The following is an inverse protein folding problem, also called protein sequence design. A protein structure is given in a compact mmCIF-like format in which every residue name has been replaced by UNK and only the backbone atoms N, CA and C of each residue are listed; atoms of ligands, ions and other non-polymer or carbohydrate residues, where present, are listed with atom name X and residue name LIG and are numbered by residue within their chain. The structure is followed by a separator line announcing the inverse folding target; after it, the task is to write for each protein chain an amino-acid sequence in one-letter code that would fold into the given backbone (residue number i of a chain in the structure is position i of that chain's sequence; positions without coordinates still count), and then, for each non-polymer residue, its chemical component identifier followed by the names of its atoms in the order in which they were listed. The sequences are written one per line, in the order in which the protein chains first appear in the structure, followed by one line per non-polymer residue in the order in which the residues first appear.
data_IF_776193261727
#
_entry.id   IF_776193261727
#
_cell.length_a   1.000
_cell.length_b   1.000
_cell.length_c   1.000
_cell.angle_alpha   90.00
_cell.angle_beta   90.00
_cell.angle_gamma   90.00
#
_symmetry.space_group_name_H-M   'P 1'
#
loop_
_entity.id
_entity.type
_entity.pdbx_description
1 polymer ?
#
# COMPACT_ATOMS: atom_id res chain seq x y z
N UNK A 1 11.36 0.12 10.21
CA UNK A 1 10.23 1.36 9.42
C UNK A 1 8.81 2.04 9.80
N UNK A 2 8.57 3.07 9.90
CA UNK A 2 7.97 3.88 10.73
C UNK A 2 6.66 4.62 9.16
N UNK A 3 5.73 4.30 9.72
CA UNK A 3 4.39 5.05 9.30
C UNK A 3 3.80 6.21 9.60
N UNK A 4 3.38 7.32 9.31
CA UNK A 4 2.64 8.28 9.61
C UNK A 4 1.31 7.83 9.82
N UNK A 5 0.84 8.39 11.19
CA UNK A 5 -0.69 8.03 11.38
C UNK A 5 -1.71 8.56 10.27
N UNK A 6 -0.99 9.87 10.13
CA UNK A 6 -1.91 10.46 8.84
C UNK A 6 -1.63 10.33 7.61
N UNK A 7 -1.13 9.26 7.17
CA UNK A 7 -0.63 8.12 6.23
C UNK A 7 -1.63 7.30 5.97
N UNK A 8 -2.03 6.49 7.51
CA UNK A 8 -3.12 5.25 7.39
C UNK A 8 -4.35 5.91 7.05
N UNK A 9 -5.16 7.34 7.91
CA UNK A 9 -5.91 7.83 7.73
C UNK A 9 -6.25 8.41 6.40
N UNK A 10 -5.44 8.56 5.75
CA UNK A 10 -5.72 9.28 4.45
C UNK A 10 -5.87 7.69 3.39
N UNK A 11 -5.26 7.03 3.50
CA UNK A 11 -5.24 5.49 3.16
C UNK A 11 -6.49 4.58 3.32
N UNK A 12 -7.13 5.36 4.74
CA UNK A 12 -8.23 4.86 5.59
C UNK A 12 -9.48 5.70 4.77
N UNK A 13 -9.55 6.87 4.21
CA UNK A 13 -10.61 7.21 4.19
C UNK A 13 -10.49 7.63 2.03
N UNK A 14 -9.62 7.25 1.56
CA UNK A 14 -9.31 7.00 0.46
C UNK A 14 -9.84 5.44 0.02
N UNK A 15 -9.67 4.42 0.72
CA UNK A 15 -10.33 3.34 0.49
C UNK A 15 -11.73 3.10 0.90
N UNK A 16 -12.23 3.77 2.08
CA UNK A 16 -13.78 4.11 1.53
C UNK A 16 -14.37 4.97 0.81
N UNK A 17 -13.71 5.67 0.15
CA UNK A 17 -14.62 6.40 -1.08
C UNK A 17 -14.58 5.42 -2.35
N UNK A 18 -13.31 4.88 -2.32
CA UNK A 18 -13.21 3.80 -3.77
C UNK A 18 -14.46 2.96 -3.34
N UNK A 19 -15.07 1.98 -1.93
CA UNK A 19 -15.83 1.50 -2.09
C UNK A 19 -16.80 1.60 -3.22
N UNK A 20 -17.17 0.18 -3.72
CA UNK A 20 -16.82 -1.30 -3.62
C UNK A 20 -15.57 -1.67 -4.11
N UNK A 21 -14.93 -0.53 -4.81
CA UNK A 21 -13.59 -1.06 -5.86
C UNK A 21 -12.55 -1.04 -4.95
N UNK A 22 -11.35 -1.31 -5.18
CA UNK A 22 -10.16 -1.64 -4.16
C UNK A 22 -9.72 -0.47 -4.85
N UNK A 23 -8.75 0.35 -3.69
CA UNK A 23 -8.15 1.73 -3.67
C UNK A 23 -6.16 0.92 -3.81
N UNK A 24 -5.73 1.79 -4.38
CA UNK A 24 -4.31 1.57 -4.70
C UNK A 24 -3.13 2.65 -4.87
N UNK A 25 -2.16 2.68 -4.46
CA UNK A 25 -1.10 3.75 -4.62
C UNK A 25 0.18 3.08 -4.05
N UNK A 26 1.48 3.89 -4.44
CA UNK A 26 2.50 3.81 -3.77
C UNK A 26 2.76 4.37 -2.67
N UNK A 27 3.92 3.93 -1.73
CA UNK A 27 4.43 4.53 -1.08
C UNK A 27 5.96 4.93 -0.98
N UNK A 28 5.87 6.43 -0.17
CA UNK A 28 7.18 7.17 -0.16
C UNK A 28 7.37 7.19 1.26
N UNK A 29 8.91 6.82 1.16
CA UNK A 29 9.52 7.08 2.57
C UNK A 29 10.87 7.72 2.44
N UNK A 30 11.09 8.18 3.57
CA UNK A 30 12.40 9.29 3.80
C UNK A 30 12.84 9.30 5.04
N UNK A 31 14.12 8.75 5.20
CA UNK A 31 14.88 8.26 6.73
C UNK A 31 13.96 6.92 7.31
N UNK A 32 13.60 5.77 6.66
CA UNK A 32 12.68 5.02 7.36
C UNK A 32 11.35 5.16 7.92
N UNK A 33 11.05 6.19 7.20
CA UNK A 33 9.67 6.81 7.72
C UNK A 33 8.58 7.22 6.52
N UNK A 34 7.73 5.74 6.36
CA UNK A 34 6.22 6.44 5.00
C UNK A 34 5.83 7.93 5.77
N UNK A 35 5.94 8.49 5.00
CA UNK A 35 5.07 10.00 4.85
C UNK A 35 4.21 10.80 3.80
N UNK A 36 3.97 9.94 2.65
CA UNK A 36 3.25 10.15 1.65
C UNK A 36 2.98 9.13 0.54
N UNK A 37 1.61 9.18 -0.06
CA UNK A 37 1.57 8.26 -0.97
C UNK A 37 1.66 8.85 -2.05
N UNK A 38 2.19 8.25 -3.28
CA UNK A 38 1.63 8.50 -4.74
C UNK A 38 0.82 7.84 -5.44
N UNK A 39 -0.10 8.41 -5.95
CA UNK A 39 -1.49 8.21 -6.67
C UNK A 39 -0.97 8.03 -8.16
N UNK A 40 -1.37 7.06 -8.67
CA UNK A 40 -1.25 6.76 -10.25
C UNK A 40 -2.46 7.05 -10.78
N UNK A 41 -2.51 7.46 -12.28
CA UNK A 41 -3.96 7.96 -12.81
C UNK A 41 -4.14 6.16 -13.39
N UNK A 42 -5.09 6.06 -13.49
CA UNK A 42 -6.06 4.55 -13.80
C UNK A 42 -5.83 3.69 -12.48
N UNK A 43 -5.06 3.28 -11.40
CA UNK A 43 -5.01 2.59 -10.01
C UNK A 43 -6.19 2.99 -9.31
N UNK A 44 -7.04 4.17 -9.25
CA UNK A 44 -8.27 4.72 -8.62
C UNK A 44 -8.99 3.39 -7.88
N UNK A 45 -8.99 2.45 -9.29
CA UNK A 45 -10.34 1.30 -8.69
C UNK A 45 -8.89 -0.16 -8.82
N UNK A 46 -7.89 0.11 -8.10
CA UNK A 46 -7.05 -1.20 -7.77
C UNK A 46 -6.36 -1.64 -8.90
N UNK A 47 -5.74 -1.15 -9.79
CA UNK A 47 -5.61 -1.66 -11.32
C UNK A 47 -4.34 -1.79 -11.04
N UNK A 48 -3.78 -3.26 -10.73
CA UNK A 48 -2.20 -3.28 -10.46
C UNK A 48 -1.66 -3.60 -11.64
N UNK A 49 -1.89 -3.79 -12.87
CA UNK A 49 -1.48 -3.78 -13.94
C UNK A 49 -0.62 -2.00 -13.92
N UNK A 50 -1.37 -0.96 -13.98
CA UNK A 50 -0.78 0.62 -13.94
C UNK A 50 0.46 0.68 -12.80
N UNK A 51 0.12 -0.44 -11.84
CA UNK A 51 1.19 -0.05 -10.77
C UNK A 51 2.58 -0.69 -11.21
N UNK A 52 1.79 -2.25 -11.68
CA UNK A 52 3.52 -2.90 -12.48
C UNK A 52 4.38 -2.18 -13.67
N UNK A 53 3.10 -1.53 -14.30
CA UNK A 53 4.01 -0.65 -15.38
C UNK A 53 4.86 0.62 -14.81
N UNK A 54 4.34 1.23 -14.03
CA UNK A 54 4.92 2.10 -13.25
C UNK A 54 6.64 1.96 -12.96
N UNK A 55 6.33 0.69 -12.34
CA UNK A 55 7.96 -0.36 -11.74
C UNK A 55 8.93 0.12 -12.69
N UNK A 56 8.29 -0.66 -13.88
CA UNK A 56 9.31 -0.42 -15.65
C UNK A 56 10.08 0.76 -15.61
N UNK A 57 9.73 1.93 -15.31
CA UNK A 57 10.44 3.00 -15.61
C UNK A 57 11.05 3.17 -14.56
N UNK A 58 12.72 4.80 -15.26
CA UNK A 58 13.09 5.14 -13.89
C UNK A 58 12.27 5.55 -13.46
N UNK A 59 12.90 5.05 -11.13
CA UNK A 59 11.82 5.67 -10.17
C UNK A 59 12.26 6.38 -9.09
N UNK A 60 11.92 7.45 -8.52
CA UNK A 60 12.62 8.19 -7.23
C UNK A 60 12.75 6.84 -5.88
N UNK A 61 13.38 6.94 -5.80
CA UNK A 61 14.16 6.41 -4.89
C UNK A 61 13.27 6.32 -3.53
N UNK A 62 12.86 7.24 -3.92
CA UNK A 62 11.54 7.63 -2.60
C UNK A 62 10.80 6.54 -2.60
N UNK A 63 10.44 6.19 -3.76
CA UNK A 63 9.21 5.01 -3.52
C UNK A 63 9.41 3.25 -2.77
N UNK A 64 9.23 3.07 -1.89
CA UNK A 64 9.17 1.91 -0.87
C UNK A 64 8.60 0.46 -1.17
N UNK A 65 7.53 0.85 -1.82
CA UNK A 65 6.04 -0.45 -1.86
C UNK A 65 5.16 0.62 -1.99
N UNK A 66 4.11 -0.45 -1.81
CA UNK A 66 2.56 -0.51 -2.49
C UNK A 66 1.90 -0.59 -0.92
N UNK A 67 0.30 0.05 -1.50
CA UNK A 67 -0.59 -0.06 -0.46
C UNK A 67 -1.83 -0.24 -0.93
N UNK A 68 -2.87 -0.88 -0.48
CA UNK A 68 -4.42 -1.26 -1.41
C UNK A 68 -4.75 -1.60 -0.12
N UNK A 69 -6.42 -1.71 -0.97
CA UNK A 69 -7.28 -2.13 0.08
C UNK A 69 -7.87 -3.48 -0.20
N UNK A 70 -8.34 -4.12 1.27
CA UNK A 70 -9.31 -5.48 0.44
C UNK A 70 -10.59 -5.05 1.38
N UNK A 71 -11.43 -4.80 0.43
CA UNK A 71 -12.81 -4.16 1.17
C UNK A 71 -13.72 -5.27 2.23
N UNK A 72 -13.37 -6.95 1.56
CA UNK A 72 -13.68 -7.78 2.42
C UNK A 72 -13.36 -7.75 4.17
N UNK A 73 -12.14 -7.02 4.42
CA UNK A 73 -11.41 -7.06 5.49
C UNK A 73 -10.61 -8.29 5.93
N UNK A 74 -10.55 -9.36 4.73
CA UNK A 74 -9.51 -9.93 4.78
C UNK A 74 -8.47 -9.30 4.49
N UNK A 75 -7.20 -8.80 5.43
CA UNK A 75 -5.94 -7.93 5.79
C UNK A 75 -4.41 -8.86 5.12
N UNK A 76 -4.82 -9.77 4.38
CA UNK A 76 -3.61 -11.02 3.92
C UNK A 76 -3.51 -10.52 1.90
N UNK A 77 -2.13 -11.24 2.17
CA UNK A 77 -1.96 -10.81 0.10
C UNK A 77 -2.49 -12.15 -0.74
N UNK A 78 -3.02 -11.79 -1.97
CA UNK A 78 -3.09 -12.92 -2.92
C UNK A 78 -1.96 -13.31 -3.51
N UNK A 79 -2.31 -14.00 -4.11
CA UNK A 79 -1.46 -14.46 -4.89
C UNK A 79 -1.06 -13.72 -6.34
N UNK A 80 -1.59 -13.18 -6.22
CA UNK A 80 -1.40 -11.74 -7.56
C UNK A 80 -0.26 -10.82 -6.95
N UNK A 81 -1.39 -10.41 -5.66
CA UNK A 81 -0.29 -9.30 -4.29
C UNK A 81 1.03 -9.86 -4.44
N UNK A 82 1.52 -11.17 -4.41
CA UNK A 82 2.91 -11.66 -4.02
C UNK A 82 3.49 -11.18 -5.24
N UNK A 83 3.11 -11.68 -6.62
CA UNK A 83 3.66 -11.34 -7.40
C UNK A 83 4.23 -10.21 -7.53
N UNK A 84 3.19 -9.27 -7.16
CA UNK A 84 3.92 -7.03 -7.63
C UNK A 84 4.40 -7.04 -6.37
N UNK A 85 4.54 -7.55 -5.30
CA UNK A 85 5.58 -7.81 -4.04
C UNK A 85 7.07 -7.95 -4.39
N UNK A 86 7.46 -8.92 -5.15
CA UNK A 86 8.25 -9.75 -5.43
C UNK A 86 9.32 -8.59 -7.07
N UNK A 87 8.32 -7.55 -7.55
CA UNK A 87 8.73 -6.83 -8.24
C UNK A 87 9.09 -5.33 -7.75
N UNK A 88 8.42 -5.07 -7.19
CA UNK A 88 8.42 -3.44 -6.85
C UNK A 88 8.25 -3.62 -4.83
N UNK A 89 10.10 -3.12 -4.79
CA UNK A 89 9.66 -2.52 -3.26
C UNK A 89 9.93 -3.81 -2.27
N UNK A 90 10.05 -3.01 -0.76
CA UNK A 90 10.04 -3.96 0.05
C UNK A 90 8.86 -4.17 1.82
N UNK A 91 8.24 -3.00 1.17
CA UNK A 91 7.34 -2.88 2.61
C UNK A 91 5.55 -2.40 1.32
N UNK A 92 4.70 -3.02 1.72
CA UNK A 92 3.69 -3.52 0.98
C UNK A 92 2.19 -3.71 1.94
N UNK A 93 1.71 -2.81 2.16
CA UNK A 93 0.54 -2.43 3.02
C UNK A 93 -0.67 -2.80 2.44
N UNK A 94 -1.70 -3.37 3.30
CA UNK A 94 -2.75 -4.11 3.10
C UNK A 94 -4.06 -3.24 3.72
N UNK A 95 -4.95 -2.75 3.57
CA UNK A 95 -5.97 -1.74 4.58
C UNK A 95 -7.14 -2.65 3.78
N UNK A 96 -8.24 -3.04 5.35
CA UNK A 96 -9.51 -3.35 4.92
C UNK A 96 -10.26 -2.59 5.68
N UNK A 97 -11.67 -3.18 5.52
CA UNK A 97 -12.78 -2.83 6.71
C UNK A 97 -12.29 -3.57 8.37
N UNK A 98 -12.77 -2.53 9.05
CA UNK A 98 -13.59 -1.38 9.07
C UNK A 98 -13.10 0.21 8.62
N UNK A 99 -12.01 -0.30 8.02
CA UNK A 99 -11.01 1.06 7.76
C UNK A 99 -10.91 2.11 8.73
N UNK A 100 -10.22 1.35 9.85
CA UNK A 100 -9.91 2.23 11.46
C UNK A 100 -8.05 2.47 11.27
N UNK A 101 -7.79 3.24 12.26
CA UNK A 101 -5.96 3.10 12.51
C UNK A 101 -5.80 1.71 12.69
N UNK A 102 -6.21 0.71 12.88
CA UNK A 102 -5.36 -0.65 13.25
C UNK A 102 -5.99 -1.34 12.11
N UNK A 103 -6.96 -1.25 10.99
CA UNK A 103 -7.57 -2.07 10.31
C UNK A 103 -6.19 -2.81 9.14
N UNK A 104 -5.21 -2.85 9.36
CA UNK A 104 -3.86 -2.77 8.22
C UNK A 104 -2.54 -3.73 8.62
N UNK A 105 -2.01 -4.35 8.02
CA UNK A 105 -1.24 -4.94 7.87
C UNK A 105 0.21 -4.82 7.12
N UNK A 106 1.67 -5.17 7.25
CA UNK A 106 2.70 -4.67 6.30
C UNK A 106 3.34 -6.17 5.93
N UNK A 107 3.44 -6.14 4.96
CA UNK A 107 4.57 -7.34 4.37
C UNK A 107 5.92 -7.41 3.54
N UNK A 108 6.50 -7.75 3.42
CA UNK A 108 7.96 -7.31 2.89
C UNK A 108 7.78 -7.94 1.37
N UNK A 109 8.69 -7.87 0.55
CA UNK A 109 8.64 -8.60 -0.78
C UNK A 109 8.35 -10.02 -1.28
N UNK A 110 8.24 -10.80 0.07
CA UNK A 110 8.02 -12.18 -0.17
C UNK A 110 6.75 -12.34 0.17
N UNK A 111 6.02 -11.37 0.81
CA UNK A 111 4.28 -11.97 1.46
C UNK A 111 4.96 -12.25 2.93
N UNK A 112 5.44 -11.86 3.36
CA UNK A 112 5.97 -12.25 4.85
C UNK A 112 5.96 -11.12 5.54
N UNK A 113 4.64 -11.09 6.47
CA UNK A 113 4.10 -9.96 7.77
C UNK A 113 5.67 -9.86 8.26
N UNK A 114 5.09 -8.27 8.05
CA UNK A 114 6.59 -7.59 9.12
C UNK A 114 5.73 -6.78 9.55
N UNK A 115 6.64 -5.54 10.97
CA UNK A 115 6.15 -4.87 11.57
C UNK A 115 6.58 -3.27 11.04
N UNK A 116 5.75 -2.59 11.03
CA UNK A 116 5.87 -1.40 10.86
C UNK A 116 5.12 -0.44 11.58
N UNK A 117 5.91 0.36 12.59
CA UNK A 117 5.20 1.24 13.62
C UNK A 117 4.86 2.17 13.01
N UNK A 118 3.17 2.44 13.58
CA UNK A 118 2.72 3.84 13.15
C UNK A 118 3.31 4.80 14.50
N UNK A 119 3.48 6.40 13.96
CA UNK A 119 4.21 7.51 14.40
C UNK A 119 3.03 8.49 14.30
N UNK A 120 3.22 9.62 15.44
CA UNK A 120 2.29 10.23 14.94
C UNK A 120 3.00 11.76 13.74
#
# INVERSE_FOLDING_TARGET
MKIRRGVIQLVMESSKDSLPNEFAALLKAKKDIIYEIALLPGTISGDRSAIMQLWMRPIDLSYVGTVHSHPSGVIYPSDEDRILYSKFGNIHIIVGYPFNDYSWRAFNNEGVEIKVEMIE
#
